data_IF_173805714808
#
_entry.id   IF_173805714808
#
_cell.length_a   1.000
_cell.length_b   1.000
_cell.length_c   1.000
_cell.angle_alpha   90.00
_cell.angle_beta   90.00
_cell.angle_gamma   90.00
#
_symmetry.space_group_name_H-M   'P 1'
#
loop_
_entity.id
_entity.type
_entity.pdbx_description
1 polymer ?
#
# COMPACT_ATOMS: atom_id res chain seq x y z
N UNK A 1 -35.10 23.22 5.12
CA UNK A 1 -33.76 23.35 5.43
C UNK A 1 -33.35 22.53 6.87
N UNK A 2 -32.04 22.18 7.10
CA UNK A 2 -31.19 21.54 7.33
C UNK A 2 -30.26 22.65 8.38
N UNK A 3 -30.38 22.64 9.83
CA UNK A 3 -29.69 23.41 10.24
C UNK A 3 -28.50 23.58 10.79
N UNK A 4 -27.76 24.16 11.36
CA UNK A 4 -26.38 23.90 11.34
C UNK A 4 -26.19 23.49 12.49
N UNK A 5 -26.81 22.95 13.76
CA UNK A 5 -26.67 22.13 14.46
C UNK A 5 -27.28 20.64 14.15
N UNK A 6 -28.06 20.34 13.14
CA UNK A 6 -28.07 19.31 12.61
C UNK A 6 -27.05 18.39 12.35
N UNK A 7 -26.35 19.09 11.24
CA UNK A 7 -25.53 18.61 11.10
C UNK A 7 -24.39 18.60 12.13
N UNK A 8 -23.81 19.28 12.90
CA UNK A 8 -22.94 19.37 14.15
C UNK A 8 -23.49 18.19 15.47
N UNK A 9 -24.82 17.69 15.15
CA UNK A 9 -24.97 16.50 16.59
C UNK A 9 -24.38 15.48 16.12
N UNK A 10 -23.88 14.91 15.27
CA UNK A 10 -23.62 13.66 14.69
C UNK A 10 -22.30 13.09 14.09
N UNK A 11 -21.39 14.07 14.91
CA UNK A 11 -19.60 13.58 14.47
C UNK A 11 -19.06 12.83 15.05
N UNK A 12 -18.64 11.72 14.26
CA UNK A 12 -17.36 10.77 13.84
C UNK A 12 -17.34 10.24 12.30
N UNK A 13 -16.42 10.05 11.69
CA UNK A 13 -15.89 9.07 11.16
C UNK A 13 -14.75 9.55 9.85
N UNK A 14 -15.04 10.95 9.23
CA UNK A 14 -14.92 11.75 8.21
C UNK A 14 -15.40 13.47 8.41
N UNK A 15 -14.90 13.81 9.42
CA UNK A 15 -15.47 15.34 10.10
C UNK A 15 -15.32 16.41 9.47
N UNK A 16 -14.32 16.61 8.13
CA UNK A 16 -14.69 16.84 6.93
C UNK A 16 -13.72 15.52 5.90
N UNK A 17 -13.68 15.12 4.58
CA UNK A 17 -13.21 15.99 3.48
C UNK A 17 -12.66 17.23 3.73
N UNK A 18 -12.11 17.74 5.33
CA UNK A 18 -11.65 19.03 5.44
C UNK A 18 -12.52 20.34 5.54
N UNK A 19 -13.16 20.22 4.58
CA UNK A 19 -13.67 21.76 4.37
C UNK A 19 -14.62 22.20 3.00
N UNK A 20 -14.48 20.70 2.77
CA UNK A 20 -15.25 20.57 0.94
C UNK A 20 -16.65 20.66 1.10
N UNK A 21 -17.40 19.91 1.49
CA UNK A 21 -18.63 20.09 1.84
C UNK A 21 -19.29 21.60 2.28
N UNK A 22 -18.58 21.31 3.29
CA UNK A 22 -19.06 23.30 4.09
C UNK A 22 -18.93 24.12 2.88
N UNK A 23 -17.42 24.10 1.94
CA UNK A 23 -17.25 25.25 1.30
C UNK A 23 -18.41 24.98 0.17
N UNK A 24 -18.40 23.65 -0.61
CA UNK A 24 -19.87 23.77 -1.42
C UNK A 24 -20.97 23.75 -0.98
N UNK A 25 -21.14 23.61 0.45
CA UNK A 25 -22.53 24.09 0.82
C UNK A 25 -22.71 25.94 0.73
N UNK A 26 -21.72 26.76 1.07
CA UNK A 26 -21.44 27.35 0.81
C UNK A 26 -21.79 28.16 -0.97
N UNK A 27 -20.92 27.72 -1.46
CA UNK A 27 -20.87 28.17 -3.08
C UNK A 27 -22.42 27.77 -3.34
N UNK A 28 -22.99 26.91 -2.98
CA UNK A 28 -24.57 26.79 -3.02
C UNK A 28 -25.41 27.54 -3.11
N UNK A 29 -25.14 27.38 -0.67
CA UNK A 29 -26.34 28.66 -0.53
C UNK A 29 -26.23 30.02 -1.35
N UNK A 30 -25.01 30.48 -1.12
CA UNK A 30 -24.80 31.89 -2.07
C UNK A 30 -25.18 32.39 -3.41
N UNK A 31 -25.58 31.22 -4.42
CA UNK A 31 -26.28 30.85 -5.32
C UNK A 31 -27.47 30.84 -4.96
N UNK A 32 -28.03 30.45 -4.29
CA UNK A 32 -29.67 30.01 -4.06
C UNK A 32 -30.33 30.92 -3.65
N UNK A 33 -29.08 31.92 -2.50
CA UNK A 33 -29.68 33.20 -2.33
C UNK A 33 -29.66 34.42 -3.07
N UNK A 34 -29.02 33.90 -4.35
CA UNK A 34 -28.45 35.39 -5.75
C UNK A 34 -27.89 36.46 -5.12
N UNK A 35 -27.03 35.82 -3.69
CA UNK A 35 -26.10 37.09 -3.33
C UNK A 35 -24.71 37.19 -4.16
N UNK A 36 -24.45 38.87 -4.51
CA UNK A 36 -23.56 38.81 -5.41
C UNK A 36 -22.07 38.49 -4.94
N UNK A 37 -21.65 37.37 -5.17
CA UNK A 37 -20.19 36.88 -5.49
C UNK A 37 -19.23 38.06 -6.30
N UNK A 38 -17.65 38.47 -5.81
CA UNK A 38 -16.85 38.87 -6.65
C UNK A 38 -16.28 37.50 -7.25
N UNK A 39 -16.08 37.92 -8.19
CA UNK A 39 -15.49 36.97 -9.24
C UNK A 39 -14.27 36.42 -8.65
N UNK A 40 -12.98 37.37 -7.99
CA UNK A 40 -12.04 36.85 -7.03
C UNK A 40 -12.44 35.98 -5.98
N UNK A 41 -13.95 36.17 -5.34
CA UNK A 41 -14.31 35.19 -3.81
C UNK A 41 -14.58 34.08 -5.04
N UNK A 42 -15.34 33.86 -5.51
CA UNK A 42 -15.86 32.50 -6.38
C UNK A 42 -14.54 31.91 -7.05
N UNK A 43 -13.36 32.23 -7.77
CA UNK A 43 -12.62 31.44 -8.07
C UNK A 43 -12.06 31.04 -6.92
N UNK A 44 -11.66 31.79 -5.52
CA UNK A 44 -11.03 31.45 -5.08
C UNK A 44 -11.55 30.00 -4.19
N UNK A 45 -12.52 30.16 -4.12
CA UNK A 45 -14.16 29.40 -3.38
C UNK A 45 -13.40 27.86 -4.15
N UNK A 46 -14.21 28.24 -5.47
CA UNK A 46 -13.71 27.13 -6.02
C UNK A 46 -11.97 26.28 -6.21
N UNK A 47 -11.28 27.39 -6.18
CA UNK A 47 -9.66 26.72 -6.31
C UNK A 47 -9.93 25.76 -4.93
N UNK A 48 -10.28 26.10 -3.85
CA UNK A 48 -9.98 25.73 -2.36
C UNK A 48 -11.15 24.43 -2.50
N UNK A 49 -12.07 24.49 -2.71
CA UNK A 49 -13.20 23.21 -3.10
C UNK A 49 -12.27 21.82 -4.06
N UNK A 50 -11.46 22.87 -4.94
CA UNK A 50 -10.62 21.66 -5.98
C UNK A 50 -8.99 21.02 -4.60
N UNK A 51 -8.50 22.27 -4.01
CA UNK A 51 -7.66 21.56 -3.43
C UNK A 51 -8.20 20.58 -2.84
N UNK A 52 -8.78 20.82 -1.39
CA UNK A 52 -9.34 20.04 -0.49
C UNK A 52 -10.59 18.07 -1.32
N UNK A 53 -10.57 18.40 -2.34
CA UNK A 53 -10.89 17.57 -3.27
C UNK A 53 -9.49 16.27 -3.51
N UNK A 54 -8.52 16.53 -3.41
CA UNK A 54 -7.07 16.19 -3.61
C UNK A 54 -6.84 15.10 -2.28
N UNK A 55 -8.00 14.82 -1.00
CA UNK A 55 -7.36 14.58 0.04
C UNK A 55 -8.63 13.20 0.01
N UNK A 56 -7.74 12.12 0.01
CA UNK A 56 -8.51 11.26 0.29
C UNK A 56 -8.13 9.75 1.67
N UNK A 57 -7.66 10.48 2.33
CA UNK A 57 -7.54 9.84 3.60
C UNK A 57 -6.76 10.51 4.81
N UNK A 58 -6.60 10.46 5.87
CA UNK A 58 -5.71 10.93 7.11
C UNK A 58 -5.46 9.76 7.78
N UNK A 59 -4.75 10.28 9.27
CA UNK A 59 -4.73 9.79 10.45
C UNK A 59 -5.58 9.96 11.07
N UNK A 60 -6.13 8.84 12.02
CA UNK A 60 -7.20 8.58 12.73
C UNK A 60 -7.23 9.96 14.29
N UNK A 61 -6.24 10.35 14.64
CA UNK A 61 -6.56 11.93 15.48
C UNK A 61 -6.14 13.16 14.86
N UNK A 62 -6.18 13.03 13.55
CA UNK A 62 -5.86 14.31 13.23
C UNK A 62 -6.95 15.10 13.56
N UNK A 63 -7.79 14.81 13.56
CA UNK A 63 -9.19 15.37 14.30
C UNK A 63 -9.24 16.31 15.40
N UNK A 64 -8.43 15.69 16.18
CA UNK A 64 -8.20 16.59 17.58
C UNK A 64 -7.51 17.67 17.49
N UNK A 65 -7.04 18.14 16.91
CA UNK A 65 -5.79 19.40 16.18
C UNK A 65 -6.47 19.72 15.32
N UNK A 66 -7.91 19.93 14.84
CA UNK A 66 -8.24 20.78 14.27
C UNK A 66 -9.77 21.36 14.98
N UNK A 67 -10.11 20.31 16.25
CA UNK A 67 -11.29 21.15 17.11
C UNK A 67 -11.46 22.09 17.94
N UNK A 68 -9.65 22.53 18.33
CA UNK A 68 -9.49 23.76 19.29
C UNK A 68 -9.69 24.92 18.75
N UNK A 69 -10.12 24.91 17.50
CA UNK A 69 -10.75 26.27 16.91
C UNK A 69 -11.72 26.78 17.62
N UNK A 70 -12.39 27.50 18.42
CA UNK A 70 -13.40 27.62 19.37
C UNK A 70 -14.82 28.01 18.09
N UNK A 71 -15.30 27.42 17.64
CA UNK A 71 -16.20 27.60 17.29
C UNK A 71 -17.88 27.17 17.91
N UNK A 72 -17.82 27.23 19.42
CA UNK A 72 -18.47 27.32 20.55
C UNK A 72 -19.21 28.27 20.53
N UNK A 73 -18.78 29.56 19.92
CA UNK A 73 -19.18 31.06 19.84
C UNK A 73 -20.13 30.93 18.32
N UNK A 74 -20.02 30.66 17.72
CA UNK A 74 -20.58 30.81 16.43
C UNK A 74 -22.42 30.32 16.69
N UNK A 75 -22.74 31.60 16.49
CA UNK A 75 -24.37 31.36 16.27
C UNK A 75 -24.79 30.40 15.04
N UNK A 76 -25.98 29.79 15.37
CA UNK A 76 -27.17 28.65 14.28
C UNK A 76 -27.28 29.55 13.28
N UNK A 77 -27.66 31.01 12.99
CA UNK A 77 -27.55 32.11 11.88
C UNK A 77 -26.48 32.68 10.95
N UNK A 78 -26.10 31.43 10.51
CA UNK A 78 -24.66 32.80 9.66
C UNK A 78 -25.56 33.24 8.37
N UNK A 79 -25.44 34.67 8.72
CA UNK A 79 -25.26 35.69 7.10
C UNK A 79 -24.71 35.31 6.15
N UNK A 80 -25.00 36.10 4.58
CA UNK A 80 -24.11 35.71 3.74
C UNK A 80 -22.77 36.82 4.20
N UNK A 81 -22.96 37.42 4.42
CA UNK A 81 -21.58 38.45 5.07
C UNK A 81 -20.85 37.61 6.38
N UNK A 82 -21.09 36.83 6.86
CA UNK A 82 -20.70 35.81 7.67
C UNK A 82 -19.73 34.73 7.40
N UNK A 83 -20.36 34.39 6.24
CA UNK A 83 -20.16 33.41 5.52
C UNK A 83 -18.78 33.71 4.48
N UNK A 84 -19.23 34.96 3.67
CA UNK A 84 -18.01 35.55 3.46
C UNK A 84 -16.27 36.04 4.03
N UNK A 85 -16.73 36.68 5.36
CA UNK A 85 -15.74 36.87 6.41
C UNK A 85 -15.27 35.64 6.59
N UNK A 86 -15.52 34.57 6.93
CA UNK A 86 -15.53 33.09 7.24
C UNK A 86 -14.28 32.51 6.31
N UNK A 87 -14.78 32.53 5.05
CA UNK A 87 -14.04 32.12 3.81
C UNK A 87 -13.00 32.65 3.54
N UNK A 88 -13.44 34.31 3.60
CA UNK A 88 -12.01 35.49 3.43
C UNK A 88 -10.69 34.89 5.32
N UNK A 89 -11.39 34.33 5.91
CA UNK A 89 -10.27 34.12 7.09
C UNK A 89 -9.50 33.04 6.77
N UNK A 90 -9.59 32.13 5.72
CA UNK A 90 -9.23 30.71 5.42
C UNK A 90 -8.71 31.15 4.26
N UNK A 91 -8.69 32.38 3.67
CA UNK A 91 -8.11 32.45 2.32
C UNK A 91 -6.70 33.44 2.26
N UNK A 92 -5.95 33.73 3.13
CA UNK A 92 -4.54 34.24 3.92
C UNK A 92 -3.78 32.61 3.00
N UNK A 93 -3.40 33.09 1.72
CA UNK A 93 -2.98 31.54 0.48
C UNK A 93 -1.15 32.58 0.60
N UNK A 94 -0.34 32.50 1.66
CA UNK A 94 0.97 32.66 1.84
C UNK A 94 1.72 31.58 1.06
N UNK A 95 2.45 32.19 -0.20
CA UNK A 95 3.40 31.23 -0.79
C UNK A 95 3.90 30.54 -0.44
N UNK A 96 4.07 29.10 -0.35
CA UNK A 96 4.83 27.98 0.02
C UNK A 96 5.97 27.88 -0.51
N UNK A 97 7.53 27.80 -0.34
CA UNK A 97 8.17 27.40 -0.93
C UNK A 97 8.39 25.99 -0.62
N UNK A 98 8.72 25.34 -1.77
CA UNK A 98 9.03 23.76 -1.76
C UNK A 98 10.44 23.26 -2.58
N UNK A 99 11.49 22.97 -1.51
CA UNK A 99 12.54 22.23 -1.89
C UNK A 99 12.23 20.80 -2.25
N UNK A 100 13.05 20.24 -3.53
CA UNK A 100 12.57 18.65 -4.10
C UNK A 100 14.12 18.29 -3.82
N UNK A 101 14.14 16.97 -3.34
CA UNK A 101 15.19 16.10 -2.70
C UNK A 101 15.46 15.02 -3.15
N UNK A 102 16.17 14.90 -4.38
CA UNK A 102 16.67 13.64 -4.96
C UNK A 102 18.01 12.70 -4.53
N UNK A 103 17.48 11.04 -4.21
CA UNK A 103 18.98 10.75 -4.66
C UNK A 103 19.05 9.89 -5.83
N UNK A 104 20.10 9.77 -6.32
CA UNK A 104 20.46 9.44 -7.93
C UNK A 104 21.76 8.36 -8.15
N UNK A 105 21.22 7.57 -8.35
CA UNK A 105 22.33 6.67 -9.01
C UNK A 105 22.18 6.02 -10.37
N UNK A 106 22.87 7.00 -11.78
CA UNK A 106 22.68 5.84 -12.57
C UNK A 106 21.19 5.51 -13.28
N UNK A 107 20.69 6.78 -13.58
CA UNK A 107 19.08 6.93 -13.39
C UNK A 107 19.31 8.14 -15.32
N UNK A 108 20.02 7.81 -16.03
CA UNK A 108 20.15 8.72 -17.13
C UNK A 108 18.90 8.04 -18.27
N UNK A 109 18.48 7.48 -17.69
CA UNK A 109 16.78 6.78 -18.50
C UNK A 109 15.90 7.70 -18.41
N UNK A 110 16.02 8.38 -17.47
CA UNK A 110 14.46 9.04 -16.52
C UNK A 110 14.54 10.25 -16.24
N UNK A 111 15.84 10.37 -15.33
CA UNK A 111 16.51 11.68 -14.92
C UNK A 111 15.46 12.41 -15.55
N UNK A 112 15.80 12.98 -17.06
CA UNK A 112 15.47 13.86 -17.76
C UNK A 112 13.73 14.25 -17.59
N UNK A 113 12.90 13.01 -17.37
CA UNK A 113 11.55 13.37 -17.80
C UNK A 113 11.43 13.92 -16.06
N UNK A 114 11.67 12.81 -14.76
CA UNK A 114 11.63 13.90 -13.75
C UNK A 114 11.74 14.96 -13.48
N UNK A 115 13.07 15.46 -13.71
CA UNK A 115 13.10 16.96 -13.46
C UNK A 115 11.80 17.82 -14.67
N UNK A 116 12.32 17.77 -15.83
CA UNK A 116 11.05 18.64 -16.73
C UNK A 116 9.83 18.99 -15.71
N UNK A 117 9.39 17.79 -15.21
CA UNK A 117 8.25 17.46 -14.74
C UNK A 117 7.81 18.16 -13.34
N UNK A 118 9.01 17.86 -12.46
CA UNK A 118 9.31 19.14 -10.92
C UNK A 118 9.49 20.76 -11.38
N UNK A 119 10.10 20.75 -12.74
CA UNK A 119 10.40 22.07 -13.59
C UNK A 119 9.17 23.44 -13.19
N UNK A 120 8.09 22.51 -12.91
CA UNK A 120 6.76 23.26 -13.18
C UNK A 120 6.09 23.95 -11.91
N UNK A 121 6.80 23.35 -10.78
CA UNK A 121 6.19 23.99 -9.56
C UNK A 121 7.26 23.78 -8.20
N UNK A 122 8.39 23.37 -8.69
CA UNK A 122 9.88 22.97 -7.65
C UNK A 122 10.11 24.70 -7.53
N UNK A 123 10.38 24.96 -6.02
CA UNK A 123 11.34 26.35 -5.85
C UNK A 123 12.83 26.27 -6.22
N UNK A 124 12.88 24.88 -5.67
CA UNK A 124 14.62 24.48 -5.20
C UNK A 124 14.55 23.08 -5.81
N UNK A 125 15.82 22.50 -6.57
CA UNK A 125 15.49 21.38 -6.66
C UNK A 125 17.34 20.58 -6.32
N UNK A 126 17.65 19.77 -5.30
CA UNK A 126 18.44 19.34 -4.53
C UNK A 126 18.93 18.17 -4.93
N UNK A 127 19.78 17.20 -5.76
CA UNK A 127 20.22 16.45 -6.05
C UNK A 127 21.38 15.71 -5.34
N UNK A 128 21.36 14.88 -4.38
CA UNK A 128 22.45 14.09 -3.80
C UNK A 128 22.56 12.61 -4.98
N UNK A 129 23.90 12.49 -6.31
CA UNK A 129 25.00 11.58 -7.12
C UNK A 129 25.27 10.65 -5.58
N UNK A 130 24.85 9.17 -6.25
CA UNK A 130 26.03 8.57 -4.80
C UNK A 130 27.01 7.59 -5.58
N UNK A 131 27.63 8.49 -7.04
CA UNK A 131 28.64 7.97 -8.06
C UNK A 131 28.52 7.05 -9.12
N UNK A 132 27.35 7.89 -9.62
CA UNK A 132 26.72 7.54 -11.29
C UNK A 132 28.17 7.15 -12.12
N UNK A 133 27.94 6.54 -12.99
CA UNK A 133 28.76 6.27 -14.27
C UNK A 133 28.43 6.14 -15.26
N UNK A 134 27.22 6.47 -15.59
CA UNK A 134 26.48 6.89 -16.77
C UNK A 134 26.07 8.25 -17.01
N UNK A 135 24.98 8.83 -18.32
CA UNK A 135 25.36 9.77 -18.48
C UNK A 135 23.96 10.57 -17.55
N UNK A 136 23.81 10.30 -16.12
CA UNK A 136 22.57 10.75 -15.47
C UNK A 136 23.70 12.24 -15.45
N UNK A 137 24.43 12.55 -14.63
CA UNK A 137 25.31 13.56 -14.05
C UNK A 137 25.15 14.35 -15.28
N UNK A 138 25.57 14.09 -16.48
CA UNK A 138 25.82 14.93 -17.95
C UNK A 138 24.38 15.31 -18.42
N UNK A 139 23.45 14.40 -18.30
CA UNK A 139 21.74 15.28 -18.38
C UNK A 139 21.54 16.53 -17.26
N UNK A 140 21.79 15.85 -16.13
CA UNK A 140 21.22 17.27 -15.63
C UNK A 140 22.08 18.65 -15.48
N UNK A 141 23.58 18.39 -15.71
CA UNK A 141 24.14 19.84 -16.05
C UNK A 141 24.06 20.45 -17.15
N UNK A 142 23.82 19.70 -18.19
CA UNK A 142 23.36 20.40 -19.61
C UNK A 142 22.34 20.97 -19.83
N UNK A 143 21.14 20.14 -19.37
CA UNK A 143 19.56 20.79 -19.30
C UNK A 143 19.05 21.20 -18.30
N UNK A 144 19.53 21.59 -16.62
CA UNK A 144 18.71 21.54 -15.90
C UNK A 144 20.21 22.24 -14.62
N UNK A 145 20.59 23.33 -15.71
CA UNK A 145 21.47 23.92 -15.23
C UNK A 145 21.49 24.36 -13.74
N UNK A 146 19.92 25.19 -13.24
CA UNK A 146 18.89 25.38 -11.58
C UNK A 146 19.42 24.41 -11.05
N UNK A 147 19.33 22.99 -11.07
CA UNK A 147 19.68 21.95 -10.43
C UNK A 147 20.54 22.07 -9.42
N UNK A 148 20.90 21.75 -7.91
CA UNK A 148 21.87 21.70 -7.34
C UNK A 148 22.14 20.60 -6.98
N UNK A 149 23.25 20.00 -7.90
CA UNK A 149 23.30 18.71 -7.55
C UNK A 149 24.97 18.75 -6.94
N UNK A 150 24.72 17.38 -5.76
CA UNK A 150 26.28 17.58 -4.89
C UNK A 150 26.87 15.88 -4.94
N UNK A 151 27.91 15.58 -4.94
CA UNK A 151 28.19 14.22 -4.58
C UNK A 151 28.88 13.60 -3.75
N UNK A 152 28.44 12.51 -3.13
CA UNK A 152 28.84 11.85 -1.41
C UNK A 152 28.92 10.30 -2.27
N UNK A 153 29.87 10.15 -1.44
CA UNK A 153 29.67 8.38 -1.75
C UNK A 153 28.93 7.26 -1.05
N UNK A 154 27.83 6.11 -2.10
CA UNK A 154 26.77 5.79 -1.31
C UNK A 154 28.03 5.02 -0.38
N UNK A 155 27.06 5.19 1.24
CA UNK A 155 27.60 4.66 2.42
C UNK A 155 26.52 3.42 3.05
N UNK A 156 25.61 2.67 1.96
CA UNK A 156 24.68 1.60 2.36
C UNK A 156 23.45 2.15 2.87
N UNK A 157 23.46 3.39 2.98
CA UNK A 157 22.73 4.40 3.95
C UNK A 157 21.39 5.56 3.50
N UNK A 158 20.42 4.38 2.88
CA UNK A 158 19.48 5.90 2.90
C UNK A 158 19.06 7.30 2.67
N UNK A 159 18.54 6.83 4.38
CA UNK A 159 18.49 7.85 5.34
C UNK A 159 19.54 9.00 5.13
N UNK A 160 21.20 8.15 5.65
CA UNK A 160 22.15 9.53 5.43
C UNK A 160 21.89 10.39 4.57
N UNK A 161 21.56 9.64 3.07
CA UNK A 161 21.69 10.48 1.94
C UNK A 161 20.66 11.57 1.55
N UNK A 162 19.15 10.92 2.16
CA UNK A 162 18.15 12.09 2.12
C UNK A 162 18.13 13.21 3.23
N UNK A 163 19.39 12.84 4.25
CA UNK A 163 19.31 13.42 5.41
C UNK A 163 20.01 14.67 5.13
N UNK A 164 21.00 14.23 4.35
CA UNK A 164 22.35 15.26 3.69
C UNK A 164 21.20 16.23 3.28
N UNK A 165 20.64 15.85 2.03
CA UNK A 165 19.50 16.81 1.16
C UNK A 165 18.77 17.43 2.39
N UNK A 166 17.96 17.02 3.19
CA UNK A 166 17.09 18.04 4.04
C UNK A 166 18.33 19.10 4.71
N UNK A 167 19.53 18.86 4.77
CA UNK A 167 20.61 19.58 5.53
C UNK A 167 20.47 20.91 4.45
N UNK A 168 20.48 20.39 3.51
CA UNK A 168 21.23 21.37 2.30
C UNK A 168 19.62 22.35 1.36
N UNK A 169 18.95 21.70 1.58
CA UNK A 169 17.35 22.42 1.21
C UNK A 169 17.72 23.95 2.19
N UNK A 170 17.18 24.89 0.84
CA UNK A 170 17.07 26.43 1.74
C UNK A 170 15.47 26.77 2.33
N UNK A 171 14.58 25.75 1.39
CA UNK A 171 13.25 26.16 2.36
C UNK A 171 12.95 24.85 3.20
N UNK A 172 11.80 25.23 3.91
CA UNK A 172 11.54 24.65 5.20
C UNK A 172 10.53 23.20 4.79
N UNK A 173 9.32 23.43 3.40
CA UNK A 173 8.82 22.32 2.84
C UNK A 173 9.70 21.69 1.82
N UNK A 174 9.65 19.77 2.23
CA UNK A 174 10.58 19.39 1.72
C UNK A 174 9.65 18.17 1.06
N UNK A 175 9.73 17.74 -0.62
CA UNK A 175 9.05 16.65 -1.08
C UNK A 175 10.69 16.14 -1.41
N UNK A 176 10.58 14.53 -0.54
CA UNK A 176 11.42 13.80 -1.09
C UNK A 176 11.20 12.72 -2.06
N UNK A 177 11.13 12.27 -3.36
CA UNK A 177 11.10 11.95 -4.31
C UNK A 177 11.93 10.78 -4.77
N UNK A 178 12.25 9.79 -5.42
CA UNK A 178 12.77 9.21 -5.87
C UNK A 178 13.26 9.64 -7.84
N UNK A 179 14.32 8.93 -8.42
CA UNK A 179 14.65 9.18 -9.97
C UNK A 179 13.96 8.54 -10.94
N UNK A 180 12.99 7.91 -10.69
CA UNK A 180 12.44 6.71 -11.05
C UNK A 180 11.23 7.07 -10.74
N UNK A 181 10.41 8.08 -10.39
CA UNK A 181 9.31 8.84 -9.67
C UNK A 181 8.83 9.80 -10.46
N UNK A 182 7.92 10.19 -11.33
CA UNK A 182 7.45 11.43 -12.31
C UNK A 182 6.29 11.95 -11.88
N UNK A 183 6.13 13.10 -11.09
CA UNK A 183 4.42 13.52 -11.01
C UNK A 183 4.14 14.04 -11.66
N UNK A 184 2.90 13.59 -12.23
CA UNK A 184 1.75 13.37 -13.28
C UNK A 184 0.33 14.33 -12.88
N UNK A 185 -0.17 14.66 -14.08
CA UNK A 185 -1.78 15.36 -13.52
C UNK A 185 -1.54 16.80 -13.27
N UNK A 186 -2.40 16.68 -11.81
CA UNK A 186 -2.37 18.11 -11.04
C UNK A 186 -1.42 18.13 -9.95
N UNK A 187 -0.40 17.22 -10.06
CA UNK A 187 0.72 17.13 -9.11
C UNK A 187 1.21 18.57 -8.60
N UNK A 188 1.35 19.71 -9.65
CA UNK A 188 1.88 20.97 -9.83
C UNK A 188 0.93 22.18 -8.50
N UNK A 189 -0.06 21.85 -8.27
CA UNK A 189 -0.78 22.12 -6.94
C UNK A 189 -0.56 21.93 -6.10
N UNK A 190 0.67 21.06 -5.45
CA UNK A 190 0.84 20.61 -4.25
C UNK A 190 1.34 21.81 -3.20
N UNK A 191 1.60 22.80 -3.62
CA UNK A 191 1.66 24.18 -3.04
C UNK A 191 0.80 25.14 -2.17
N UNK A 192 -0.20 24.98 -3.25
CA UNK A 192 -1.12 25.27 -3.15
C UNK A 192 -1.97 24.80 -1.86
N UNK A 193 -2.12 23.30 -2.28
CA UNK A 193 -2.56 22.29 -1.00
C UNK A 193 -1.98 22.58 0.36
N UNK A 194 -0.70 22.42 0.11
CA UNK A 194 0.40 22.91 1.56
C UNK A 194 -0.18 24.33 2.13
N UNK A 195 -0.49 25.09 1.58
CA UNK A 195 -0.78 26.53 1.95
C UNK A 195 -1.70 26.46 3.19
N UNK A 196 -3.06 25.61 2.22
CA UNK A 196 -4.56 25.72 3.03
C UNK A 196 -4.47 25.09 4.23
N UNK A 197 -3.03 24.46 4.73
CA UNK A 197 -2.51 23.84 6.48
C UNK A 197 -1.56 24.44 6.87
N UNK A 198 -1.30 25.99 6.42
CA UNK A 198 0.10 26.45 6.96
C UNK A 198 -0.65 27.26 8.43
N UNK A 199 -1.91 27.83 8.40
CA UNK A 199 -2.43 28.31 9.60
C UNK A 199 -2.84 27.44 10.65
N UNK A 200 -3.00 25.98 10.88
CA UNK A 200 -3.89 25.63 11.40
C UNK A 200 -2.48 25.06 12.63
N UNK A 201 -3.22 25.48 13.78
CA UNK A 201 -2.44 25.22 15.22
C UNK A 201 -1.71 23.51 15.46
N UNK A 202 -2.34 22.71 14.93
CA UNK A 202 -1.69 21.62 14.37
C UNK A 202 -0.73 21.63 13.97
N UNK A 203 -0.32 22.69 12.65
CA UNK A 203 0.91 22.41 11.92
C UNK A 203 1.65 23.23 12.42
N UNK A 204 1.69 24.25 13.70
CA UNK A 204 2.95 25.24 14.33
C UNK A 204 3.53 24.36 15.21
N UNK A 205 2.30 23.44 16.37
CA UNK A 205 3.00 22.02 17.16
C UNK A 205 3.22 20.85 17.40
N UNK A 206 2.57 20.43 15.68
CA UNK A 206 3.09 19.33 15.20
C UNK A 206 3.35 19.50 14.27
N UNK A 207 4.17 17.82 13.75
CA UNK A 207 4.29 17.90 12.43
C UNK A 207 3.81 16.96 11.09
N UNK A 208 2.97 17.88 10.52
CA UNK A 208 1.85 17.11 9.35
C UNK A 208 2.69 16.87 8.32
N UNK A 209 2.22 16.08 7.47
CA UNK A 209 3.13 15.04 6.65
C UNK A 209 1.80 14.73 5.53
N UNK A 210 2.40 15.41 3.90
CA UNK A 210 1.43 15.00 3.06
C UNK A 210 1.86 13.45 2.05
N UNK A 211 1.37 12.90 2.23
CA UNK A 211 1.44 11.10 1.27
C UNK A 211 0.66 11.34 0.08
N UNK A 212 1.41 11.34 -1.35
CA UNK A 212 1.00 11.31 -2.19
C UNK A 212 0.62 9.89 -2.74
N UNK A 213 -0.36 9.57 -3.80
CA UNK A 213 -0.37 8.40 -4.69
C UNK A 213 1.22 7.88 -4.94
N UNK A 214 1.69 7.02 -4.87
CA UNK A 214 2.58 6.33 -5.58
C UNK A 214 1.97 5.37 -7.01
N UNK A 215 1.74 5.89 -8.01
CA UNK A 215 0.83 4.36 -8.92
C UNK A 215 2.37 3.74 -9.45
N UNK A 216 2.74 2.46 -9.11
CA UNK A 216 3.69 1.49 -9.61
C UNK A 216 2.66 0.68 -10.81
N UNK A 217 2.51 0.92 -11.69
CA UNK A 217 1.83 0.45 -13.09
C UNK A 217 0.84 -0.42 -12.89
N UNK A 218 -0.24 0.75 -12.04
CA UNK A 218 -1.46 0.35 -11.70
C UNK A 218 -1.84 0.04 -10.33
N UNK A 219 -0.28 -0.28 -9.60
CA UNK A 219 -0.69 -0.57 -7.56
C UNK A 219 -0.68 0.90 -7.47
N UNK A 220 -1.45 1.25 -6.87
CA UNK A 220 -1.78 2.67 -6.12
C UNK A 220 -1.29 2.24 -4.46
N UNK A 221 -0.78 3.13 -4.13
CA UNK A 221 -0.50 3.53 -2.57
C UNK A 221 -0.07 4.68 -2.14
N UNK A 222 -0.95 5.12 -1.31
CA UNK A 222 -1.09 6.47 -0.40
C UNK A 222 -0.63 6.96 0.31
N UNK A 223 0.34 6.07 1.68
CA UNK A 223 0.71 5.74 2.74
C UNK A 223 2.07 5.94 2.71
N UNK A 224 2.67 6.53 1.76
CA UNK A 224 4.53 6.90 1.91
C UNK A 224 4.33 8.22 1.89
N UNK A 225 5.14 8.68 3.29
CA UNK A 225 5.47 9.95 3.70
C UNK A 225 6.41 10.48 2.76
N UNK A 226 5.41 11.72 1.73
CA UNK A 226 7.21 12.39 1.03
C UNK A 226 7.07 13.73 1.28
N UNK A 227 6.23 14.38 1.63
CA UNK A 227 6.47 15.78 1.68
C UNK A 227 6.09 16.01 3.44
N UNK A 228 7.32 16.76 3.75
CA UNK A 228 6.93 17.66 5.64
C UNK A 228 7.41 19.08 5.15
N UNK A 229 7.60 19.47 6.48
CA UNK A 229 8.31 20.57 7.03
C UNK A 229 9.52 20.38 7.54
N UNK A 230 10.45 20.65 7.57
CA UNK A 230 12.32 20.37 8.59
C UNK A 230 12.21 20.88 9.87
N UNK A 231 11.22 22.48 9.72
CA UNK A 231 11.12 22.81 11.13
C UNK A 231 10.87 22.23 12.05
N UNK A 232 9.91 21.07 11.88
CA UNK A 232 9.70 20.02 12.86
C UNK A 232 10.70 19.08 13.38
N UNK A 233 12.16 19.16 13.14
CA UNK A 233 12.99 18.53 13.07
C UNK A 233 12.73 17.01 12.79
N UNK A 234 12.13 17.26 11.42
CA UNK A 234 12.19 15.85 10.77
C UNK A 234 13.04 15.54 9.69
N UNK A 235 13.26 14.26 10.03
CA UNK A 235 14.59 13.24 9.46
C UNK A 235 14.26 11.90 8.74
N UNK A 236 14.75 11.40 8.13
CA UNK A 236 15.07 10.08 7.82
C UNK A 236 15.80 8.86 8.83
N UNK A 237 14.61 7.88 9.12
CA UNK A 237 15.48 6.96 9.95
C UNK A 237 15.43 5.66 9.49
N UNK A 238 16.75 4.93 9.73
CA UNK A 238 16.70 3.36 9.20
C UNK A 238 17.47 3.62 7.70
N UNK A 239 18.63 2.92 7.70
CA UNK A 239 19.66 2.82 6.30
C UNK A 239 18.35 2.43 5.40
N UNK A 240 18.05 1.05 5.83
CA UNK A 240 16.78 0.88 4.19
C UNK A 240 15.51 1.26 4.81
N UNK A 241 14.45 0.85 3.82
CA UNK A 241 13.16 1.00 4.28
C UNK A 241 12.84 2.18 5.20
N UNK A 242 13.38 3.37 4.64
CA UNK A 242 13.38 4.84 5.57
C UNK A 242 12.14 5.10 5.81
N UNK A 243 11.81 5.72 7.02
CA UNK A 243 10.75 6.53 7.41
C UNK A 243 11.14 7.90 7.27
N UNK A 244 10.06 8.93 7.59
CA UNK A 244 10.14 9.92 8.29
C UNK A 244 10.38 9.81 9.73
N UNK A 245 10.59 10.31 10.53
CA UNK A 245 10.84 10.58 11.99
C UNK A 245 10.42 11.94 12.31
N UNK A 246 10.23 12.76 13.90
CA UNK A 246 10.97 13.82 14.76
C UNK A 246 11.42 13.64 15.92
N UNK A 247 12.20 14.09 16.10
CA UNK A 247 13.20 14.41 16.81
C UNK A 247 12.17 14.74 18.69
N UNK A 248 11.20 14.98 18.24
CA UNK A 248 10.09 16.18 19.26
C UNK A 248 9.09 15.36 19.12
N UNK A 249 8.48 14.42 18.42
CA UNK A 249 6.93 14.29 18.39
C UNK A 249 7.55 12.64 18.31
N UNK A 250 6.00 11.66 19.25
CA UNK A 250 6.18 10.06 19.07
C UNK A 250 5.56 9.76 17.80
N UNK A 251 4.76 10.61 17.57
CA UNK A 251 3.90 10.38 16.29
C UNK A 251 3.59 11.59 14.94
N UNK A 252 3.23 11.32 13.86
CA UNK A 252 3.28 11.84 12.54
C UNK A 252 2.16 11.80 11.96
N UNK A 253 1.39 13.24 12.42
CA UNK A 253 0.47 13.34 11.39
C UNK A 253 0.78 13.29 10.33
N UNK A 254 -0.27 12.85 9.69
CA UNK A 254 -0.33 12.81 8.06
C UNK A 254 -1.40 12.95 7.15
N UNK A 255 -1.53 13.45 6.10
CA UNK A 255 -2.58 13.62 4.87
C UNK A 255 -2.29 12.46 3.73
N UNK A 256 -3.20 11.77 3.38
CA UNK A 256 -3.51 11.10 2.04
C UNK A 256 -3.50 11.88 0.78
N UNK A 257 -2.90 11.63 -0.14
CA UNK A 257 -3.60 12.51 -1.27
C UNK A 257 -3.57 12.03 -2.82
N UNK A 258 -5.15 11.77 -3.65
CA UNK A 258 -4.61 11.86 -4.85
C UNK A 258 -3.61 12.51 -5.66
N UNK A 259 -2.44 12.94 -5.47
CA UNK A 259 -1.68 13.52 -6.37
C UNK A 259 -0.66 12.53 -6.71
N UNK A 260 -0.35 12.14 -8.13
CA UNK A 260 0.22 11.13 -8.39
C UNK A 260 1.43 10.97 -8.71
N UNK A 261 2.27 10.46 -8.12
CA UNK A 261 3.36 10.49 -8.57
C UNK A 261 3.54 9.02 -9.09
N UNK A 262 3.89 8.68 -10.47
CA UNK A 262 4.01 7.68 -11.33
C UNK A 262 5.08 6.83 -11.75
N UNK A 263 5.80 5.72 -10.71
CA UNK A 263 7.18 4.88 -10.84
C UNK A 263 6.86 4.26 -12.22
N UNK A 264 7.90 4.39 -12.78
CA UNK A 264 7.68 3.41 -14.19
C UNK A 264 8.35 2.19 -14.08
N UNK A 265 8.93 2.13 -12.78
CA UNK A 265 8.76 0.44 -12.05
C UNK A 265 9.64 -0.64 -13.11
N UNK A 266 10.80 -0.16 -14.52
CA UNK A 266 11.03 -0.77 -15.28
C UNK A 266 11.63 -1.92 -14.74
N UNK A 267 11.37 -3.06 -15.18
CA UNK A 267 11.61 -4.30 -14.48
C UNK A 267 12.84 -4.70 -14.42
N UNK A 268 13.58 -5.38 -13.37
CA UNK A 268 14.43 -5.58 -12.84
C UNK A 268 14.85 -6.44 -14.51
N UNK A 269 16.20 -6.32 -15.09
CA UNK A 269 17.21 -7.72 -15.14
C UNK A 269 17.36 -7.94 -14.03
N UNK A 270 16.83 -9.57 -14.22
CA UNK A 270 17.10 -10.34 -13.51
C UNK A 270 18.52 -10.54 -12.29
N UNK A 271 19.13 -9.70 -12.39
CA UNK A 271 20.87 -9.45 -12.33
C UNK A 271 20.89 -8.18 -11.80
N UNK A 272 19.69 -6.85 -12.08
CA UNK A 272 19.48 -5.57 -11.06
C UNK A 272 18.82 -6.25 -10.22
N UNK A 273 17.75 -6.89 -10.21
CA UNK A 273 16.95 -7.81 -8.70
C UNK A 273 17.66 -8.33 -7.52
N UNK A 274 18.51 -9.53 -8.09
CA UNK A 274 19.41 -9.96 -7.07
C UNK A 274 20.48 -9.13 -6.44
N UNK A 275 20.80 -7.96 -7.20
CA UNK A 275 22.17 -7.39 -6.59
C UNK A 275 21.16 -6.45 -4.99
N UNK A 276 20.19 -5.71 -5.60
CA UNK A 276 19.31 -4.74 -5.30
C UNK A 276 18.60 -6.12 -3.28
N UNK A 277 18.33 -6.90 -3.86
CA UNK A 277 17.45 -7.61 -3.17
C UNK A 277 19.09 -7.94 -1.26
N UNK A 278 20.32 -9.02 -2.23
CA UNK A 278 21.62 -9.02 -1.21
C UNK A 278 22.11 -7.57 -1.03
N UNK A 279 22.68 -6.46 -1.87
CA UNK A 279 22.39 -5.49 -0.60
C UNK A 279 21.41 -4.91 0.27
N UNK A 280 19.60 -5.00 -0.18
CA UNK A 280 19.13 -5.04 1.49
C UNK A 280 19.33 -5.77 2.40
N UNK A 281 19.42 -6.84 1.72
CA UNK A 281 19.65 -8.18 3.14
C UNK A 281 21.12 -7.45 4.06
N UNK A 282 21.84 -7.19 3.28
CA UNK A 282 23.07 -6.86 4.05
C UNK A 282 22.94 -5.37 5.05
N UNK A 283 22.06 -4.90 4.32
CA UNK A 283 21.60 -3.66 5.35
C UNK A 283 21.19 -3.63 6.57
N UNK A 284 19.90 -4.76 6.35
CA UNK A 284 19.08 -4.83 7.23
C UNK A 284 19.58 -5.88 8.18
N UNK A 285 20.56 -6.74 8.02
CA UNK A 285 21.68 -7.40 8.79
C UNK A 285 21.86 -6.48 9.72
N UNK A 286 22.53 -5.37 9.10
CA UNK A 286 23.56 -4.42 10.30
C UNK A 286 22.31 -3.40 10.92
N UNK A 287 21.12 -2.91 10.44
CA UNK A 287 20.29 -2.90 11.35
C UNK A 287 19.33 -3.40 12.75
N UNK A 288 19.35 -4.67 12.47
CA UNK A 288 18.84 -5.79 13.40
C UNK A 288 20.25 -5.66 14.71
N UNK A 289 21.91 -5.56 14.40
CA UNK A 289 22.92 -5.35 15.02
C UNK A 289 22.41 -4.25 15.87
N UNK A 290 22.06 -3.28 14.69
CA UNK A 290 22.29 -1.88 15.43
C UNK A 290 21.11 -1.46 16.61
N UNK A 291 19.75 -2.02 16.01
CA UNK A 291 18.34 -1.88 16.44
C UNK A 291 17.93 -2.88 17.02
N UNK A 292 18.38 -4.11 17.88
CA UNK A 292 18.03 -5.32 18.22
C UNK A 292 16.33 -5.31 18.36
N UNK A 293 15.65 -4.72 18.89
CA UNK A 293 14.40 -4.33 19.86
C UNK A 293 13.42 -4.08 18.75
N UNK A 294 13.89 -3.25 17.74
CA UNK A 294 13.12 -2.82 16.75
C UNK A 294 12.36 -4.10 15.66
N UNK A 295 10.91 -4.30 15.60
CA UNK A 295 10.58 -5.75 14.80
C UNK A 295 10.05 -5.53 13.49
N UNK A 296 10.58 -4.07 13.17
CA UNK A 296 10.20 -4.19 11.55
C UNK A 296 11.79 -4.44 10.73
N UNK A 297 12.77 -4.93 11.40
CA UNK A 297 14.22 -5.08 10.47
C UNK A 297 14.06 -7.04 10.17
N UNK A 298 13.12 -7.35 11.40
CA UNK A 298 13.33 -8.76 11.25
C UNK A 298 11.92 -9.22 10.22
N UNK A 299 10.83 -8.28 10.39
CA UNK A 299 9.88 -8.19 8.90
C UNK A 299 10.50 -8.05 8.18
N UNK A 300 11.10 -7.21 7.29
CA UNK A 300 11.98 -6.78 6.51
C UNK A 300 12.97 -7.75 5.91
N UNK A 301 13.60 -7.69 6.97
CA UNK A 301 14.97 -9.04 6.49
C UNK A 301 14.04 -10.62 6.00
N UNK A 302 13.01 -11.14 6.85
CA UNK A 302 12.34 -12.27 7.11
C UNK A 302 11.66 -11.95 4.83
N UNK A 303 11.21 -11.23 4.67
CA UNK A 303 10.40 -10.62 3.81
C UNK A 303 11.48 -10.76 2.39
N UNK A 304 12.67 -10.40 2.44
CA UNK A 304 13.78 -9.94 1.16
C UNK A 304 14.12 -11.70 1.20
N UNK A 305 14.85 -12.00 1.90
CA UNK A 305 15.50 -13.31 2.53
C UNK A 305 14.20 -14.64 1.77
N UNK A 306 13.51 -14.79 2.06
CA UNK A 306 12.09 -14.90 1.40
C UNK A 306 11.29 -14.63 -0.63
N UNK A 307 11.78 -13.61 -0.24
CA UNK A 307 11.55 -13.74 -2.26
C UNK A 307 13.06 -13.89 -2.92
N UNK A 308 14.24 -13.94 -2.15
CA UNK A 308 15.51 -14.27 -2.67
C UNK A 308 15.42 -15.51 -3.01
N UNK A 309 14.55 -15.99 -2.61
CA UNK A 309 14.48 -18.13 -2.46
C UNK A 309 15.81 -18.53 -1.14
N UNK A 310 15.82 -18.23 0.14
CA UNK A 310 17.04 -18.34 0.71
C UNK A 310 15.91 -19.79 1.73
N UNK A 311 16.71 -19.95 2.22
CA UNK A 311 16.12 -21.02 3.22
C UNK A 311 15.17 -20.91 3.73
N UNK A 312 13.65 -21.58 3.87
CA UNK A 312 12.44 -21.20 4.16
C UNK A 312 12.56 -21.19 5.87
N UNK A 313 13.74 -22.26 6.53
CA UNK A 313 13.33 -22.28 7.84
C UNK A 313 14.25 -21.18 8.46
N UNK A 314 15.24 -20.74 8.13
CA UNK A 314 15.76 -19.35 7.82
C UNK A 314 15.06 -18.11 8.28
N UNK A 315 14.43 -17.75 7.22
CA UNK A 315 13.11 -16.51 6.95
C UNK A 315 12.00 -17.01 8.13
N UNK A 316 11.18 -18.18 8.81
CA UNK A 316 10.73 -18.59 9.22
C UNK A 316 11.85 -17.59 10.95
N UNK A 317 13.02 -18.50 11.00
CA UNK A 317 13.47 -18.39 12.23
C UNK A 317 13.56 -16.82 12.99
N UNK A 318 13.87 -16.59 11.63
CA UNK A 318 13.61 -14.48 11.72
C UNK A 318 12.68 -14.03 12.05
N UNK A 319 11.64 -14.31 11.46
CA UNK A 319 10.52 -13.75 11.74
C UNK A 319 10.30 -14.34 12.99
N UNK A 320 10.03 -15.41 13.54
CA UNK A 320 9.42 -15.98 14.95
C UNK A 320 10.60 -15.43 15.84
N UNK A 321 11.59 -14.75 15.36
CA UNK A 321 12.92 -13.55 16.67
C UNK A 321 11.92 -12.36 16.94
N UNK A 322 11.43 -11.84 15.51
CA UNK A 322 10.47 -10.47 15.57
C UNK A 322 9.16 -10.46 16.52
N UNK A 323 9.08 -11.93 16.03
CA UNK A 323 7.77 -11.89 17.32
C UNK A 323 7.50 -11.37 18.84
N UNK A 324 9.15 -12.13 18.95
CA UNK A 324 9.44 -12.03 20.31
C UNK A 324 9.62 -10.42 21.02
N UNK A 325 9.63 -9.88 19.85
CA UNK A 325 9.67 -8.43 20.45
C UNK A 325 7.95 -7.63 20.76
N UNK A 326 6.71 -8.34 21.05
CA UNK A 326 5.46 -7.36 20.45
C UNK A 326 5.33 -6.12 21.81
N UNK A 327 6.55 -6.55 22.67
CA UNK A 327 6.26 -5.44 23.82
C UNK A 327 6.69 -4.30 23.97
N UNK A 328 8.12 -4.73 23.11
CA UNK A 328 8.86 -3.25 23.14
C UNK A 328 8.75 -2.41 22.25
N UNK A 329 7.30 -1.88 21.92
CA UNK A 329 6.90 -0.80 21.12
C UNK A 329 5.77 0.03 21.23
N UNK A 330 4.98 1.31 21.96
CA UNK A 330 4.24 1.78 22.39
C UNK A 330 3.57 2.37 21.45
N UNK A 331 3.92 1.50 19.78
CA UNK A 331 2.64 2.53 18.93
C UNK A 331 2.44 1.24 18.16
N UNK A 332 1.02 1.42 17.50
CA UNK A 332 0.06 0.74 16.21
C UNK A 332 1.18 0.36 14.71
N UNK A 333 2.88 0.06 15.00
CA UNK A 333 3.08 -0.76 14.18
C UNK A 333 2.97 -1.80 13.61
N UNK A 334 1.85 -1.93 12.83
CA UNK A 334 1.15 -3.38 12.62
C UNK A 334 2.66 -4.12 11.82
N UNK A 335 3.83 -4.09 12.00
CA UNK A 335 4.50 -5.23 11.58
C UNK A 335 4.50 -6.70 12.30
N UNK A 336 4.30 -6.94 13.61
CA UNK A 336 3.59 -7.65 14.16
C UNK A 336 2.80 -8.29 13.53
N UNK A 337 1.81 -7.74 13.09
CA UNK A 337 0.66 -7.93 12.13
C UNK A 337 1.84 -9.11 10.39
N UNK A 338 2.02 -8.24 9.81
CA UNK A 338 2.60 -8.16 8.99
C UNK A 338 3.60 -9.41 8.75
N UNK A 339 4.05 -9.50 10.31
CA UNK A 339 4.95 -10.92 10.35
C UNK A 339 4.10 -11.97 10.52
N UNK A 340 2.97 -11.92 10.87
CA UNK A 340 2.11 -13.34 11.17
C UNK A 340 1.39 -13.58 9.47
N UNK A 341 1.30 -12.92 8.85
CA UNK A 341 0.53 -12.70 7.58
C UNK A 341 1.59 -13.21 6.81
N UNK A 342 2.96 -13.07 6.58
CA UNK A 342 4.06 -13.35 6.16
C UNK A 342 4.23 -14.83 6.02
N UNK A 343 4.70 -15.06 7.91
CA UNK A 343 4.54 -16.50 8.34
C UNK A 343 3.42 -17.48 7.82
N UNK A 344 1.95 -16.91 7.94
CA UNK A 344 1.05 -17.66 7.32
C UNK A 344 1.24 -18.14 5.97
N UNK A 345 1.25 -16.94 4.80
CA UNK A 345 1.78 -17.42 3.25
C UNK A 345 2.97 -18.47 2.95
N UNK A 346 4.19 -17.88 4.33
CA UNK A 346 5.31 -19.01 3.84
C UNK A 346 4.69 -20.81 4.45
N UNK A 347 3.94 -20.24 5.26
CA UNK A 347 3.33 -21.49 5.85
C UNK A 347 2.62 -22.72 4.56
N UNK A 348 2.01 -21.78 3.87
CA UNK A 348 1.04 -22.05 2.90
C UNK A 348 1.59 -22.95 1.61
N UNK A 349 2.43 -21.97 1.23
CA UNK A 349 3.41 -22.45 0.17
C UNK A 349 4.60 -23.18 0.62
N UNK A 350 5.01 -23.35 1.43
CA UNK A 350 5.55 -24.61 1.55
C UNK A 350 4.92 -26.27 2.17
N UNK A 351 3.89 -26.19 2.62
CA UNK A 351 2.83 -27.15 3.15
C UNK A 351 3.20 -27.36 4.75
N UNK A 352 3.65 -26.15 5.46
CA UNK A 352 3.83 -26.23 6.86
C UNK A 352 3.26 -26.00 7.81
N UNK A 353 1.68 -26.68 7.72
CA UNK A 353 0.50 -26.62 8.25
C UNK A 353 0.55 -26.67 9.92
N UNK A 354 1.44 -27.14 10.69
CA UNK A 354 1.61 -26.94 12.03
C UNK A 354 1.80 -25.61 12.58
N UNK A 355 3.00 -25.25 11.38
CA UNK A 355 2.98 -23.60 11.93
C UNK A 355 1.40 -22.47 11.22
N UNK A 356 1.37 -23.41 9.85
CA UNK A 356 -0.23 -22.02 9.50
C UNK A 356 -1.28 -22.43 10.93
N UNK A 357 -1.45 -23.39 11.42
CA UNK A 357 -2.34 -23.65 12.71
C UNK A 357 -1.53 -22.47 13.99
N UNK A 358 -0.28 -22.54 14.43
CA UNK A 358 0.44 -22.16 15.38
C UNK A 358 0.26 -20.44 15.15
N UNK A 359 0.32 -20.17 13.71
CA UNK A 359 0.20 -18.60 12.92
C UNK A 359 -1.77 -18.09 13.23
N UNK A 360 -1.89 -18.95 12.54
CA UNK A 360 -3.79 -18.56 12.63
C UNK A 360 -4.26 -18.33 14.18
N UNK A 361 -3.82 -19.07 15.07
CA UNK A 361 -4.01 -19.02 16.63
C UNK A 361 -3.63 -17.88 17.06
N UNK A 362 -2.58 -17.14 16.88
CA UNK A 362 -1.86 -15.91 17.05
C UNK A 362 -2.92 -15.32 16.62
N UNK A 363 -3.09 -14.69 15.06
CA UNK A 363 -3.86 -14.17 15.20
C UNK A 363 -5.29 -13.63 15.23
N UNK A 364 -5.97 -15.29 15.55
CA UNK A 364 -7.09 -14.82 16.28
C UNK A 364 -7.43 -14.10 17.54
N UNK A 365 -6.19 -14.40 18.34
CA UNK A 365 -5.91 -14.09 19.85
C UNK A 365 -5.83 -12.56 19.34
N UNK A 366 -4.46 -12.05 18.68
CA UNK A 366 -4.18 -10.28 18.46
C UNK A 366 -5.31 -9.74 17.89
N UNK A 367 -6.01 -10.40 17.40
CA UNK A 367 -7.19 -9.62 16.10
C UNK A 367 -8.75 -10.02 15.99
N UNK A 368 -9.37 -10.17 17.22
CA UNK A 368 -10.47 -10.96 17.16
C UNK A 368 -11.24 -10.86 16.05
N UNK A 369 -11.76 -11.52 15.12
CA UNK A 369 -12.82 -11.52 13.98
C UNK A 369 -11.72 -11.47 12.74
N UNK A 370 -10.51 -11.35 13.12
CA UNK A 370 -9.65 -11.68 11.58
C UNK A 370 -9.98 -11.96 10.86
N UNK A 371 -10.48 -11.56 9.44
CA UNK A 371 -10.51 -11.58 7.95
C UNK A 371 -9.45 -12.62 7.40
N UNK A 372 -8.62 -12.34 7.84
CA UNK A 372 -7.08 -12.96 7.33
C UNK A 372 -6.68 -14.38 7.99
N UNK A 373 -7.10 -14.14 9.52
CA UNK A 373 -6.98 -15.21 10.24
C UNK A 373 -8.33 -16.57 9.09
N UNK A 374 -9.46 -16.02 9.38
CA UNK A 374 -10.64 -17.05 8.75
C UNK A 374 -10.06 -17.23 7.21
N UNK A 375 -9.59 -16.64 6.44
CA UNK A 375 -9.07 -16.87 5.01
C UNK A 375 -7.96 -17.85 5.29
N UNK A 376 -6.96 -17.53 6.10
CA UNK A 376 -5.71 -18.94 6.44
C UNK A 376 -6.30 -20.22 6.63
N UNK A 377 -7.79 -20.18 7.85
CA UNK A 377 -8.18 -21.10 8.44
C UNK A 377 -8.76 -22.12 7.24
N UNK A 378 -9.64 -21.35 6.63
CA UNK A 378 -10.21 -21.60 5.12
C UNK A 378 -9.18 -22.50 4.32
N UNK A 379 -7.71 -22.15 4.38
CA UNK A 379 -7.22 -22.74 3.23
C UNK A 379 -6.33 -24.10 4.02
N UNK A 380 -5.99 -23.95 5.23
CA UNK A 380 -5.74 -25.15 6.37
C UNK A 380 -6.77 -26.41 6.26
N UNK A 381 -8.15 -25.97 6.45
CA UNK A 381 -9.06 -27.12 6.48
C UNK A 381 -8.95 -27.39 4.63
N UNK A 382 -9.29 -26.84 4.09
CA UNK A 382 -9.30 -27.18 2.60
C UNK A 382 -8.23 -27.93 1.90
N UNK A 383 -6.51 -27.74 2.73
CA UNK A 383 -5.70 -28.55 1.62
C UNK A 383 -5.60 -29.82 2.84
N UNK A 384 -5.47 -29.74 4.38
CA UNK A 384 -5.78 -31.02 5.32
C UNK A 384 -6.60 -32.34 4.57
N UNK A 385 -7.69 -32.11 4.75
CA UNK A 385 -9.05 -32.66 4.48
C UNK A 385 -8.18 -33.54 2.71
N UNK A 386 -8.04 -32.85 1.84
CA UNK A 386 -7.79 -32.85 0.32
C UNK A 386 -6.74 -33.84 0.53
N UNK A 387 -5.84 -33.25 1.10
CA UNK A 387 -4.78 -34.12 1.10
C UNK A 387 -4.79 -35.58 1.66
N UNK A 388 -5.23 -35.79 2.87
CA UNK A 388 -5.69 -36.75 3.29
C UNK A 388 -6.46 -38.09 2.54
N UNK A 389 -7.53 -37.61 2.52
CA UNK A 389 -8.53 -38.37 1.52
C UNK A 389 -8.17 -38.92 0.52
N UNK A 390 -7.58 -37.66 -0.07
CA UNK A 390 -6.10 -38.35 -1.45
C UNK A 390 -5.06 -39.38 -1.30
N UNK A 391 -4.78 -39.26 -0.22
CA UNK A 391 -4.07 -40.42 -0.06
C UNK A 391 -4.80 -42.06 0.36
N UNK A 392 -5.70 -41.71 1.16
CA UNK A 392 -6.33 -42.45 1.35
C UNK A 392 -7.08 -43.57 0.01
N UNK A 393 -7.49 -42.54 -1.01
CA UNK A 393 -8.13 -43.03 -2.63
C UNK A 393 -7.00 -43.86 -3.16
N UNK A 394 -5.67 -43.21 -3.33
CA UNK A 394 -4.61 -43.76 -3.91
C UNK A 394 -4.10 -44.92 -3.35
N UNK A 395 -4.11 -45.00 -2.34
CA UNK A 395 -3.81 -46.15 -1.63
C UNK A 395 -4.97 -47.70 -1.59
N UNK A 396 -6.33 -47.04 -1.75
CA UNK A 396 -7.64 -47.79 -1.94
C UNK A 396 -7.12 -48.42 -3.62
N UNK A 397 -6.46 -47.81 -4.28
CA UNK A 397 -6.89 -47.33 -6.19
C UNK A 397 -6.12 -48.76 -6.16
N UNK A 398 -4.60 -48.09 -5.48
CA UNK A 398 -3.57 -49.58 -5.60
C UNK A 398 -3.65 -50.88 -5.11
N UNK A 399 -3.98 -50.96 -4.20
CA UNK A 399 -4.70 -52.04 -3.35
C UNK A 399 -5.49 -53.15 -4.37
N UNK A 400 -5.72 -52.55 -5.09
CA UNK A 400 -7.34 -52.90 -6.51
C UNK A 400 -6.01 -53.43 -7.49
N UNK A 401 -5.40 -53.06 -7.64
CA UNK A 401 -4.23 -53.75 -9.14
C UNK A 401 -5.41 -53.71 -10.11
N UNK A 402 -4.80 -55.05 -10.78
CA UNK A 402 -5.42 -55.11 -11.96
C UNK A 402 -6.90 -55.27 -12.22
N UNK A 403 -8.10 -54.15 -11.75
CA UNK A 403 -9.46 -54.31 -11.95
C UNK A 403 -9.95 -55.41 -12.87
N UNK A 404 -9.48 -55.38 -14.04
CA UNK A 404 -10.38 -56.53 -15.15
C UNK A 404 -10.20 -57.70 -14.95
N UNK A 405 -9.58 -58.64 -13.71
CA UNK A 405 -9.06 -59.18 -13.42
C UNK A 405 -9.97 -59.84 -11.99
N UNK A 406 -11.08 -58.72 -11.70
CA UNK A 406 -11.51 -59.07 -10.02
C UNK A 406 -13.03 -59.64 -10.70
N UNK A 407 -13.43 -60.13 -9.72
CA UNK A 407 -15.25 -61.19 -9.85
C UNK A 407 -15.84 -59.68 -9.12
N UNK A 408 -17.01 -59.14 -10.02
CA UNK A 408 -18.14 -58.32 -9.83
C UNK A 408 -19.61 -58.83 -10.50
N UNK A 409 -20.46 -58.32 -9.92
CA UNK A 409 -21.79 -58.69 -9.64
C UNK A 409 -22.84 -57.65 -10.52
N UNK A 410 -21.91 -56.36 -10.01
CA UNK A 410 -22.72 -55.41 -10.22
C UNK A 410 -22.78 -55.02 -11.74
N UNK A 411 -21.75 -55.17 -12.73
CA UNK A 411 -21.46 -54.90 -14.42
C UNK A 411 -20.64 -54.93 -14.60
N UNK A 412 -20.47 -56.04 -15.64
CA UNK A 412 -18.79 -56.52 -15.85
C UNK A 412 -18.32 -55.61 -16.78
N UNK A 413 -18.92 -54.63 -17.15
CA UNK A 413 -17.74 -53.80 -17.66
C UNK A 413 -16.90 -52.52 -16.75
N UNK A 414 -17.01 -52.63 -15.33
CA UNK A 414 -16.76 -52.17 -14.65
C UNK A 414 -16.88 -50.24 -14.15
N UNK A 415 -18.05 -50.07 -15.57
CA UNK A 415 -17.93 -48.64 -15.92
C UNK A 415 -18.64 -47.68 -14.30
N UNK A 416 -19.46 -48.65 -13.37
CA UNK A 416 -19.80 -47.89 -12.25
C UNK A 416 -18.02 -47.40 -11.49
N UNK A 417 -17.40 -48.14 -11.38
CA UNK A 417 -16.16 -48.08 -10.54
C UNK A 417 -15.32 -46.93 -11.00
N UNK A 418 -14.78 -47.03 -12.61
CA UNK A 418 -14.38 -46.25 -13.30
C UNK A 418 -14.99 -44.93 -13.34
N UNK A 419 -16.66 -44.51 -13.48
CA UNK A 419 -17.29 -43.56 -13.16
C UNK A 419 -16.81 -42.62 -11.73
N UNK A 420 -17.19 -43.34 -10.85
CA UNK A 420 -16.45 -43.38 -8.85
C UNK A 420 -15.56 -42.80 -9.12
N UNK A 421 -14.48 -43.38 -9.36
CA UNK A 421 -13.04 -42.88 -9.72
C UNK A 421 -12.81 -41.57 -10.38
N UNK A 422 -13.29 -41.55 -11.24
CA UNK A 422 -13.29 -39.76 -12.55
C UNK A 422 -13.99 -38.97 -11.53
N UNK A 423 -15.36 -39.21 -10.71
CA UNK A 423 -15.62 -38.13 -9.91
C UNK A 423 -14.83 -37.49 -8.82
N UNK A 424 -14.50 -38.96 -8.43
CA UNK A 424 -13.32 -38.67 -7.36
C UNK A 424 -11.87 -37.46 -7.55
N UNK A 425 -11.33 -37.92 -9.09
CA UNK A 425 -10.21 -37.46 -8.76
C UNK A 425 -10.68 -36.12 -9.22
N UNK A 426 -11.90 -35.63 -10.26
CA UNK A 426 -12.62 -34.77 -10.82
C UNK A 426 -12.41 -33.41 -9.40
N UNK A 427 -12.88 -34.16 -8.00
CA UNK A 427 -13.28 -32.87 -6.91
C UNK A 427 -12.03 -33.06 -6.17
N UNK A 428 -10.88 -33.33 -6.10
CA UNK A 428 -9.39 -33.51 -6.09
C UNK A 428 -8.70 -32.99 -7.33
N UNK A 429 -9.35 -31.51 -7.72
CA UNK A 429 -8.97 -31.13 -9.18
C UNK A 429 -7.71 -31.45 -10.35
N UNK A 430 -7.59 -33.31 -9.96
CA UNK A 430 -6.60 -33.89 -11.09
C UNK A 430 -7.63 -34.24 -12.45
N UNK A 431 -7.91 -33.40 -13.05
CA UNK A 431 -8.32 -33.50 -14.34
C UNK A 431 -7.81 -34.59 -15.20
N UNK A 432 -6.79 -34.64 -15.37
CA UNK A 432 -6.00 -35.95 -15.79
C UNK A 432 -6.51 -37.13 -15.81
N UNK A 433 -6.14 -37.37 -14.22
CA UNK A 433 -6.62 -38.76 -13.39
C UNK A 433 -8.00 -38.97 -13.86
N UNK A 434 -9.16 -37.93 -13.73
CA UNK A 434 -10.59 -38.06 -13.64
C UNK A 434 -10.89 -38.28 -15.17
N UNK A 435 -10.61 -37.59 -16.32
CA UNK A 435 -10.42 -37.63 -17.85
C UNK A 435 -10.04 -39.08 -17.86
N UNK A 436 -8.94 -39.73 -17.77
CA UNK A 436 -8.26 -41.15 -17.96
C UNK A 436 -9.40 -42.23 -17.43
N UNK A 437 -9.83 -41.95 -16.40
CA UNK A 437 -10.83 -43.12 -15.95
C UNK A 437 -12.53 -42.88 -16.69
N UNK A 438 -12.44 -41.51 -17.09
CA UNK A 438 -13.79 -41.61 -17.47
C UNK A 438 -14.01 -41.66 -19.31
N UNK A 439 -12.89 -41.78 -20.04
CA UNK A 439 -12.62 -42.32 -21.29
C UNK A 439 -12.35 -43.50 -21.34
N UNK A 440 -12.95 -44.24 -20.26
CA UNK A 440 -12.57 -46.06 -20.40
C UNK A 440 -13.88 -46.75 -20.04
N UNK A 441 -15.20 -45.77 -19.46
CA UNK A 441 -16.49 -45.98 -19.28
C UNK A 441 -17.20 -46.42 -21.32
N UNK A 442 -17.58 -47.42 -20.95
CA UNK A 442 -18.31 -47.91 -22.31
C UNK A 442 -20.18 -47.69 -22.06
N UNK A 443 -20.65 -47.80 -20.53
CA UNK A 443 -22.00 -47.40 -20.49
C UNK A 443 -22.28 -46.57 -21.12
N UNK A 444 -23.55 -46.29 -22.29
CA UNK A 444 -23.76 -45.15 -22.46
C UNK A 444 -24.68 -44.14 -21.46
N UNK A 445 -25.60 -45.15 -20.31
CA UNK A 445 -25.41 -44.23 -19.06
C UNK A 445 -25.14 -44.06 -17.58
N UNK A 446 -23.76 -44.39 -17.81
CA UNK A 446 -22.90 -43.63 -17.17
C UNK A 446 -22.12 -42.42 -17.88
N UNK A 447 -21.82 -42.61 -19.25
CA UNK A 447 -21.67 -41.51 -20.23
C UNK A 447 -22.33 -40.24 -20.14
N UNK A 448 -23.81 -40.76 -20.21
CA UNK A 448 -24.80 -39.85 -19.41
C UNK A 448 -25.08 -39.08 -18.51
N UNK A 449 -24.61 -39.67 -17.53
CA UNK A 449 -24.67 -38.87 -16.36
C UNK A 449 -23.22 -38.09 -16.18
N UNK A 450 -22.29 -38.70 -16.83
CA UNK A 450 -20.78 -37.78 -16.64
C UNK A 450 -21.60 -36.52 -17.18
N UNK A 451 -22.24 -36.57 -18.65
CA UNK A 451 -22.39 -35.30 -19.58
C UNK A 451 -23.45 -34.43 -18.97
N UNK A 452 -24.04 -34.99 -17.59
CA UNK A 452 -25.35 -34.26 -16.67
C UNK A 452 -24.11 -33.20 -15.72
N UNK A 453 -22.64 -33.74 -15.52
CA UNK A 453 -22.00 -33.13 -14.90
C UNK A 453 -21.01 -32.21 -15.34
N UNK A 454 -20.61 -32.38 -16.40
CA UNK A 454 -19.89 -31.78 -17.18
C UNK A 454 -20.37 -30.95 -18.58
N UNK A 455 -21.26 -30.85 -18.86
CA UNK A 455 -22.42 -29.67 -19.73
C UNK A 455 -22.24 -28.30 -19.05
N UNK A 456 -23.41 -28.41 -17.70
CA UNK A 456 -23.58 -27.21 -17.01
C UNK A 456 -22.60 -26.68 -16.37
N UNK A 457 -21.50 -27.14 -15.78
CA UNK A 457 -19.77 -27.28 -15.48
C UNK A 457 -19.44 -25.92 -16.73
N UNK A 458 -19.05 -26.43 -17.71
CA UNK A 458 -18.39 -25.78 -18.63
C UNK A 458 -19.47 -24.50 -19.14
N UNK A 459 -20.77 -24.69 -19.29
CA UNK A 459 -21.52 -23.74 -19.37
C UNK A 459 -21.23 -22.26 -18.38
N UNK A 460 -21.16 -23.09 -17.05
CA UNK A 460 -21.07 -21.87 -16.13
C UNK A 460 -19.50 -21.49 -16.44
N UNK A 461 -18.33 -21.94 -16.61
CA UNK A 461 -16.86 -21.52 -16.89
C UNK A 461 -16.82 -20.55 -17.83
N UNK A 462 -17.63 -21.17 -19.04
CA UNK A 462 -17.57 -20.20 -20.30
C UNK A 462 -18.17 -18.95 -19.41
N UNK A 463 -19.69 -18.74 -18.92
CA UNK A 463 -20.14 -17.54 -18.35
C UNK A 463 -19.66 -16.47 -17.60
N UNK A 464 -18.57 -17.31 -17.05
CA UNK A 464 -17.18 -16.62 -16.01
C UNK A 464 -16.81 -16.17 -17.03
N UNK A 465 -16.07 -16.66 -17.70
CA UNK A 465 -15.17 -15.83 -18.46
C UNK A 465 -14.99 -15.32 -19.55
N UNK A 466 -16.93 -14.90 -19.99
CA UNK A 466 -16.96 -14.00 -20.98
C UNK A 466 -17.39 -12.25 -19.79
N UNK A 467 -17.51 -12.69 -18.64
CA UNK A 467 -17.59 -11.38 -17.60
C UNK A 467 -16.90 -10.93 -17.12
N UNK A 468 -15.77 -11.50 -17.28
CA UNK A 468 -14.11 -11.02 -16.53
C UNK A 468 -13.38 -10.59 -17.81
#
# INVERSE_FOLDING_TARGET
MLTLNSILENIDIDYFKFNLNFHKYILNKLKEDNFEMTKEFEDKLNRRIKLLGFINGTCPDILKFFINDDYTNYQDDFTNEDLVNLINMFSDEEPIKLSVNLIVFNEERCIERCLNALSNFADEILILDTGSTDNTVKIIEEKFPEVKIFHDKWRKDFAYSRNILIDKSSNDWILSIDADETPTGEFYLIKDLISLFKNFKANKEHPLVFSPTIDSLGQKINTTKRIFNKQHDMKFDGKIHEEIVSKNEKEINYIMLNLTLTHDGYHPDVFKGKNKAERNTEILEKMIKLEPNKIRWYYFLGREKNILGHDVDECIKILKSGLKLKHTQNSIENFYYNILTLLAKIAVSHKKYDLLKEVIELMEYEIPNSLDAFYFKLILENDSVMSDKFLQINTMVKSVGDIANRVNTIDGTYSHVLHTLGLIYLSFRDYTRAFYYFNQIQSPKNIEAIKNILLPLKEQIDSFLQNK
#
